data_IF_980913240270
#
_entry.id   IF_980913240270
#
_cell.length_a   1.000
_cell.length_b   1.000
_cell.length_c   1.000
_cell.angle_alpha   90.00
_cell.angle_beta   90.00
_cell.angle_gamma   90.00
#
_symmetry.space_group_name_H-M   'P 1'
#
loop_
_entity.id
_entity.type
_entity.pdbx_description
1 polymer ?
#
# COMPACT_ATOMS: atom_id res chain seq x y z
N UNK A 1 28.44 17.35 -22.65
CA UNK A 1 29.41 16.26 -22.95
C UNK A 1 29.89 15.31 -22.10
N UNK A 2 28.58 14.82 -21.55
CA UNK A 2 29.50 13.40 -21.17
C UNK A 2 28.08 12.72 -20.84
N UNK A 3 27.64 12.01 -22.15
CA UNK A 3 26.79 10.87 -22.22
C UNK A 3 27.27 10.07 -22.70
N UNK A 4 28.39 9.23 -23.04
CA UNK A 4 28.88 9.01 -24.56
C UNK A 4 29.52 7.98 -24.19
N UNK A 5 29.77 7.47 -22.47
CA UNK A 5 29.95 5.96 -22.02
C UNK A 5 29.76 4.83 -21.66
N UNK A 6 28.98 4.64 -21.81
CA UNK A 6 28.45 3.69 -20.81
C UNK A 6 27.18 2.75 -21.83
N UNK A 7 27.30 2.97 -23.12
CA UNK A 7 26.36 1.82 -23.70
C UNK A 7 27.31 1.57 -25.20
N UNK A 8 28.04 0.66 -24.42
CA UNK A 8 29.11 -0.70 -25.70
C UNK A 8 27.95 -1.73 -26.11
N UNK A 9 26.89 -1.51 -26.78
CA UNK A 9 25.79 -2.65 -26.95
C UNK A 9 26.30 -3.01 -28.67
N UNK A 10 27.06 -4.27 -29.12
CA UNK A 10 27.42 -4.76 -30.34
C UNK A 10 25.99 -4.89 -30.86
N UNK A 11 25.15 -4.96 -31.52
CA UNK A 11 24.29 -5.47 -32.69
C UNK A 11 23.72 -6.79 -32.18
N UNK A 12 22.78 -6.49 -31.82
CA UNK A 12 21.86 -8.05 -31.56
C UNK A 12 20.87 -8.06 -32.50
N UNK A 13 21.11 -8.90 -33.68
CA UNK A 13 20.32 -9.12 -34.24
C UNK A 13 19.05 -9.96 -33.70
N UNK A 14 18.16 -9.33 -34.06
CA UNK A 14 15.98 -9.79 -33.60
C UNK A 14 15.95 -11.08 -34.74
N UNK A 15 15.96 -12.19 -34.00
CA UNK A 15 15.60 -13.28 -34.23
C UNK A 15 13.94 -13.54 -33.85
N UNK A 16 13.56 -13.53 -34.96
CA UNK A 16 11.70 -13.49 -34.47
C UNK A 16 11.53 -15.18 -34.07
N UNK A 17 10.76 -14.82 -33.00
CA UNK A 17 10.38 -16.57 -32.01
C UNK A 17 9.62 -16.78 -32.59
N UNK A 18 9.00 -18.33 -33.45
CA UNK A 18 8.40 -18.72 -33.93
C UNK A 18 7.32 -19.55 -32.58
N UNK A 19 5.67 -18.95 -33.11
CA UNK A 19 4.85 -19.28 -31.62
C UNK A 19 4.28 -20.46 -31.44
N UNK A 20 4.42 -21.45 -32.65
CA UNK A 20 3.54 -22.70 -32.50
C UNK A 20 4.61 -24.09 -31.62
N UNK A 21 5.53 -23.58 -30.77
CA UNK A 21 5.88 -24.76 -29.95
C UNK A 21 5.89 -24.71 -28.35
N UNK A 22 4.57 -23.91 -27.87
CA UNK A 22 3.94 -24.17 -26.58
C UNK A 22 2.51 -24.68 -26.54
N UNK A 23 2.33 -25.41 -27.19
CA UNK A 23 0.83 -26.55 -27.26
C UNK A 23 0.65 -27.75 -27.19
N UNK A 24 2.37 -28.28 -26.84
CA UNK A 24 2.38 -29.76 -26.12
C UNK A 24 2.96 -30.23 -24.87
N UNK A 25 2.26 -29.97 -23.89
CA UNK A 25 2.81 -30.74 -22.40
C UNK A 25 1.60 -30.41 -21.73
N UNK A 26 -0.08 -30.74 -21.36
CA UNK A 26 -0.28 -31.03 -20.45
C UNK A 26 -1.46 -31.97 -20.97
N UNK A 27 -1.32 -33.14 -20.41
CA UNK A 27 -2.22 -34.73 -20.36
C UNK A 27 -3.37 -33.94 -20.01
N UNK A 28 -5.04 -34.77 -20.58
CA UNK A 28 -6.05 -34.70 -19.45
C UNK A 28 -5.94 -35.95 -18.71
N UNK A 29 -5.91 -36.18 -17.62
CA UNK A 29 -6.59 -37.05 -16.62
C UNK A 29 -8.00 -36.75 -16.61
N UNK A 30 -8.83 -37.65 -17.21
CA UNK A 30 -9.75 -37.68 -17.11
C UNK A 30 -10.60 -39.10 -15.73
N UNK A 31 -11.30 -38.65 -14.88
CA UNK A 31 -11.55 -39.84 -14.25
C UNK A 31 -13.05 -39.84 -14.07
N UNK A 32 -14.02 -40.41 -14.37
CA UNK A 32 -14.98 -40.49 -13.96
C UNK A 32 -15.64 -40.38 -12.66
N UNK A 33 -16.72 -40.13 -12.07
CA UNK A 33 -16.55 -40.42 -10.54
C UNK A 33 -18.41 -40.08 -10.40
N UNK A 34 -19.23 -41.23 -11.12
CA UNK A 34 -20.58 -40.76 -10.30
C UNK A 34 -20.78 -41.39 -9.05
N UNK A 35 -21.29 -40.94 -8.31
CA UNK A 35 -21.84 -41.05 -6.94
C UNK A 35 -22.57 -40.27 -6.06
N UNK A 36 -23.88 -40.73 -6.23
CA UNK A 36 -24.64 -39.99 -5.70
C UNK A 36 -24.44 -40.19 -4.07
N UNK A 37 -24.75 -38.76 -3.77
CA UNK A 37 -24.66 -38.42 -2.39
C UNK A 37 -26.33 -38.06 -1.71
N UNK A 38 -26.77 -38.60 -1.29
CA UNK A 38 -27.77 -38.23 -0.42
C UNK A 38 -28.01 -37.13 0.36
N UNK A 39 -28.65 -35.77 0.22
CA UNK A 39 -28.22 -34.81 1.13
C UNK A 39 -29.36 -35.12 2.34
N UNK A 40 -28.88 -35.53 3.61
CA UNK A 40 -29.89 -35.23 4.66
C UNK A 40 -28.44 -35.07 5.97
N UNK A 41 -28.11 -33.41 6.14
CA UNK A 41 -28.04 -33.32 7.24
C UNK A 41 -28.10 -31.62 7.42
N UNK A 42 -29.23 -31.07 8.31
CA UNK A 42 -29.44 -30.36 9.23
C UNK A 42 -28.04 -29.31 9.09
N UNK A 43 -27.17 -28.93 8.77
CA UNK A 43 -26.33 -27.63 9.36
C UNK A 43 -27.09 -26.71 10.26
N UNK A 44 -27.16 -27.11 11.81
CA UNK A 44 -27.61 -25.66 12.54
C UNK A 44 -26.15 -25.13 12.36
N UNK A 45 -26.39 -23.62 11.85
CA UNK A 45 -25.35 -22.56 12.10
C UNK A 45 -25.22 -22.08 13.14
N UNK A 46 -24.37 -22.63 14.11
CA UNK A 46 -23.77 -22.07 15.30
C UNK A 46 -23.03 -20.91 14.48
N UNK A 47 -23.95 -19.83 15.00
CA UNK A 47 -23.54 -18.62 14.96
C UNK A 47 -22.14 -18.49 16.51
N UNK A 48 -21.02 -18.63 15.35
CA UNK A 48 -19.66 -17.76 15.89
C UNK A 48 -19.41 -16.76 16.25
N UNK A 49 -19.75 -16.04 17.81
CA UNK A 49 -19.64 -15.07 18.46
C UNK A 49 -18.96 -13.82 17.44
N UNK A 50 -18.79 -12.69 17.11
CA UNK A 50 -17.88 -11.79 16.37
C UNK A 50 -16.57 -11.63 17.05
N UNK A 51 -17.07 -11.60 18.23
CA UNK A 51 -15.74 -11.56 19.36
C UNK A 51 -14.30 -13.16 19.63
N UNK A 52 -14.88 -13.83 18.96
CA UNK A 52 -13.61 -14.82 19.01
C UNK A 52 -13.15 -15.16 17.96
N UNK A 53 -13.31 -14.29 16.45
CA UNK A 53 -12.48 -14.73 15.36
C UNK A 53 -11.17 -13.94 15.47
N UNK A 54 -10.11 -15.03 15.38
CA UNK A 54 -8.97 -14.45 15.48
C UNK A 54 -8.31 -13.25 14.68
N UNK A 55 -7.07 -12.74 14.73
CA UNK A 55 -6.86 -11.54 13.95
C UNK A 55 -6.41 -11.89 12.30
N UNK A 56 -5.50 -13.51 12.17
CA UNK A 56 -5.38 -13.83 10.96
C UNK A 56 -7.43 -14.11 10.52
N UNK A 57 -8.17 -14.59 11.59
CA UNK A 57 -9.38 -14.79 10.32
C UNK A 57 -9.92 -13.20 10.19
N UNK A 58 -10.04 -12.31 10.71
CA UNK A 58 -10.01 -11.19 10.65
C UNK A 58 -9.14 -10.68 9.00
N UNK A 59 -8.49 -10.57 9.14
CA UNK A 59 -7.23 -10.20 7.82
C UNK A 59 -7.92 -10.78 6.46
N UNK A 60 -8.00 -12.42 6.51
CA UNK A 60 -8.79 -12.83 5.34
C UNK A 60 -10.09 -12.10 5.16
N UNK A 61 -11.03 -11.85 6.05
CA UNK A 61 -12.25 -11.05 5.61
C UNK A 61 -12.04 -9.65 5.55
N UNK A 62 -11.29 -8.76 5.57
CA UNK A 62 -10.68 -7.54 5.97
C UNK A 62 -9.87 -7.87 4.01
N UNK A 63 -9.02 -8.86 3.51
CA UNK A 63 -8.85 -9.01 2.17
C UNK A 63 -10.27 -8.88 1.29
N UNK A 64 -11.03 -9.95 1.69
CA UNK A 64 -11.88 -9.78 0.87
C UNK A 64 -13.49 -8.37 0.78
N UNK A 65 -13.41 -8.43 2.00
CA UNK A 65 -14.31 -6.37 1.49
C UNK A 65 -13.06 -5.25 0.88
N UNK A 66 -11.50 -5.22 0.77
CA UNK A 66 -10.87 -4.58 -0.10
C UNK A 66 -10.85 -5.28 -1.42
N UNK A 67 -10.92 -5.95 -1.76
CA UNK A 67 -11.47 -7.15 -2.59
C UNK A 67 -12.37 -6.90 -3.85
N UNK A 68 -13.45 -6.72 -2.77
CA UNK A 68 -14.76 -5.82 -3.22
C UNK A 68 -15.25 -4.65 -3.56
N UNK A 69 -14.58 -4.01 -2.87
CA UNK A 69 -14.34 -2.31 -3.31
C UNK A 69 -13.45 -2.14 -4.50
N UNK A 70 -12.19 -2.33 -4.49
CA UNK A 70 -11.68 -2.51 -5.66
C UNK A 70 -11.74 -2.97 -6.98
N UNK A 71 -12.46 -3.89 -6.90
CA UNK A 71 -12.95 -4.47 -8.02
C UNK A 71 -14.05 -3.50 -8.23
N UNK A 72 -15.31 -2.77 -7.47
CA UNK A 72 -16.32 -1.71 -7.95
C UNK A 72 -15.23 -0.57 -8.44
N UNK A 73 -14.47 0.15 -8.15
CA UNK A 73 -13.48 1.06 -8.11
C UNK A 73 -12.97 1.17 -9.64
N UNK A 74 -12.32 -0.52 -10.04
CA UNK A 74 -11.72 -0.65 -11.27
C UNK A 74 -12.73 -0.94 -12.59
N UNK A 75 -14.26 -1.26 -12.24
CA UNK A 75 -15.00 -0.62 -13.41
C UNK A 75 -15.68 0.60 -13.43
N UNK A 76 -15.13 1.60 -12.64
CA UNK A 76 -14.97 3.51 -13.23
C UNK A 76 -13.64 3.60 -13.36
N UNK A 77 -12.66 2.56 -13.63
CA UNK A 77 -11.35 3.09 -14.19
C UNK A 77 -11.35 2.99 -15.46
N UNK A 78 -10.67 4.09 -16.21
CA UNK A 78 -9.62 3.70 -17.84
C UNK A 78 -9.94 5.29 -18.11
N UNK A 79 -11.28 6.09 -17.84
CA UNK A 79 -11.84 6.99 -18.79
C UNK A 79 -11.10 8.47 -17.79
N UNK A 80 -10.57 9.32 -19.00
CA UNK A 80 -9.19 10.21 -18.53
C UNK A 80 -10.25 11.61 -18.61
N UNK A 81 -11.34 11.92 -17.50
CA UNK A 81 -11.89 12.54 -17.43
C UNK A 81 -11.11 14.31 -17.12
N UNK A 82 -11.40 14.92 -17.86
CA UNK A 82 -10.97 16.37 -17.36
C UNK A 82 -11.55 17.69 -16.77
N UNK A 83 -11.48 17.59 -15.50
CA UNK A 83 -12.28 18.78 -14.53
C UNK A 83 -11.52 19.87 -15.09
N UNK A 84 -12.72 20.73 -15.16
CA UNK A 84 -12.60 22.15 -15.56
C UNK A 84 -12.74 23.16 -14.15
N UNK A 85 -13.34 22.66 -13.07
CA UNK A 85 -13.75 23.16 -11.66
C UNK A 85 -12.92 22.08 -10.51
N UNK A 86 -12.72 22.87 -9.78
CA UNK A 86 -12.11 22.33 -8.38
C UNK A 86 -13.56 21.25 -7.75
N UNK A 87 -14.54 22.12 -7.90
CA UNK A 87 -16.00 21.36 -7.52
C UNK A 87 -16.10 20.21 -8.32
N UNK A 88 -16.10 20.02 -9.22
CA UNK A 88 -16.10 18.91 -10.15
C UNK A 88 -15.02 17.67 -9.86
N UNK A 89 -14.17 18.07 -9.47
CA UNK A 89 -12.99 17.03 -9.84
C UNK A 89 -13.34 16.85 -7.90
N UNK A 90 -13.84 17.46 -6.99
CA UNK A 90 -13.93 17.23 -5.84
C UNK A 90 -15.36 16.55 -5.36
N UNK A 91 -16.17 16.66 -6.16
CA UNK A 91 -17.41 15.63 -6.44
C UNK A 91 -16.91 14.18 -6.70
N UNK A 92 -15.98 14.17 -7.77
CA UNK A 92 -15.88 13.27 -8.54
C UNK A 92 -14.82 12.14 -7.31
N UNK A 93 -14.28 12.58 -6.95
CA UNK A 93 -13.17 11.94 -5.58
C UNK A 93 -14.29 11.73 -4.64
N UNK A 94 -15.35 12.23 -4.32
CA UNK A 94 -16.39 11.78 -3.16
C UNK A 94 -16.98 10.82 -3.55
N UNK A 95 -17.32 10.68 -5.19
CA UNK A 95 -18.13 9.59 -5.77
C UNK A 95 -17.16 7.77 -5.74
N UNK A 96 -16.13 8.45 -5.94
CA UNK A 96 -15.14 7.39 -5.45
C UNK A 96 -15.35 6.60 -4.04
N UNK A 97 -14.74 7.48 -2.96
CA UNK A 97 -15.03 7.03 -1.81
C UNK A 97 -16.22 6.61 -1.16
N UNK A 98 -16.74 6.98 -1.69
CA UNK A 98 -18.72 7.00 -1.54
C UNK A 98 -18.65 5.43 -1.67
N UNK A 99 -18.47 5.08 -3.28
CA UNK A 99 -18.55 3.94 -3.86
C UNK A 99 -17.82 2.58 -3.38
N UNK A 100 -16.69 2.77 -2.27
CA UNK A 100 -15.44 2.14 -2.11
C UNK A 100 -16.07 2.05 -0.44
N UNK A 101 -16.24 3.03 0.13
CA UNK A 101 -17.08 3.34 1.23
C UNK A 101 -18.08 2.34 1.78
N UNK A 102 -19.34 2.26 0.73
CA UNK A 102 -20.55 1.80 0.79
C UNK A 102 -20.35 0.22 0.54
N UNK A 103 -18.76 -0.40 -0.17
CA UNK A 103 -18.63 -1.27 0.28
C UNK A 103 -18.02 -2.27 1.76
N UNK A 104 -17.09 -1.28 1.89
CA UNK A 104 -16.05 -1.36 2.80
C UNK A 104 -17.19 -1.45 4.36
N UNK A 105 -17.43 -0.54 4.66
CA UNK A 105 -18.10 0.13 5.81
C UNK A 105 -19.26 -1.39 6.39
N UNK A 106 -20.11 -1.75 5.86
CA UNK A 106 -21.16 -2.89 6.19
C UNK A 106 -20.23 -4.32 6.14
N UNK A 107 -18.97 -4.39 5.70
CA UNK A 107 -18.58 -5.46 5.95
C UNK A 107 -17.51 -5.27 7.41
N UNK A 108 -17.15 -4.24 7.53
CA UNK A 108 -15.72 -3.90 8.10
C UNK A 108 -16.25 -3.48 9.29
N UNK A 109 -17.54 -3.53 9.58
CA UNK A 109 -17.90 -3.34 11.24
C UNK A 109 -18.89 -4.24 11.41
N UNK A 110 -19.45 -5.28 10.36
CA UNK A 110 -19.99 -6.50 11.18
C UNK A 110 -18.65 -7.18 11.94
N UNK A 111 -17.53 -6.78 11.18
CA UNK A 111 -16.13 -8.15 11.57
C UNK A 111 -15.52 -7.53 13.10
N UNK A 112 -15.89 -6.12 13.46
CA UNK A 112 -15.58 -5.62 14.42
C UNK A 112 -16.86 -4.67 14.91
N UNK A 113 -18.07 -4.69 15.44
CA UNK A 113 -19.04 -4.27 15.78
C UNK A 113 -18.97 -2.94 16.85
N UNK A 114 -17.92 -2.98 17.29
CA UNK A 114 -17.41 -2.28 18.30
C UNK A 114 -16.27 -1.18 18.26
N UNK A 115 -15.81 -1.79 16.80
CA UNK A 115 -14.47 -0.81 16.69
C UNK A 115 -14.26 0.75 15.94
N UNK A 116 -14.53 1.23 16.66
CA UNK A 116 -14.55 2.85 16.15
C UNK A 116 -13.92 3.34 14.30
N UNK A 117 -14.48 4.38 14.02
CA UNK A 117 -13.71 4.41 12.00
C UNK A 117 -13.29 5.69 12.53
N UNK A 118 -12.11 6.07 12.04
CA UNK A 118 -11.53 7.36 11.40
C UNK A 118 -12.11 8.30 10.55
N UNK A 119 -12.83 9.33 10.80
CA UNK A 119 -14.04 9.85 9.57
C UNK A 119 -12.89 10.54 8.84
N UNK A 120 -12.00 10.97 9.04
CA UNK A 120 -11.38 11.84 8.02
C UNK A 120 -9.63 11.30 8.19
N UNK A 121 -9.67 10.81 6.77
CA UNK A 121 -8.03 9.77 6.36
C UNK A 121 -7.49 10.96 6.44
N UNK A 122 -6.96 12.53 6.73
CA UNK A 122 -6.28 13.36 6.42
C UNK A 122 -5.90 13.63 8.03
N UNK A 123 -6.67 13.11 9.19
CA UNK A 123 -6.14 13.65 10.39
C UNK A 123 -4.92 12.72 11.02
N UNK A 124 -4.35 13.25 11.52
CA UNK A 124 -3.05 12.72 12.23
C UNK A 124 -3.41 12.30 13.78
N UNK A 125 -2.64 12.06 14.52
CA UNK A 125 -1.86 12.03 15.92
C UNK A 125 -2.65 10.46 16.70
N UNK A 126 -3.03 10.84 17.97
CA UNK A 126 -3.54 9.28 18.53
C UNK A 126 -5.10 9.16 18.23
N UNK A 127 -5.32 7.83 18.32
CA UNK A 127 -6.45 7.46 18.78
C UNK A 127 -6.85 7.39 20.01
N UNK A 128 -8.30 7.60 20.35
CA UNK A 128 -8.88 7.28 21.62
C UNK A 128 -8.39 5.54 21.92
N UNK A 129 -8.22 5.17 23.23
CA UNK A 129 -8.02 3.97 23.47
C UNK A 129 -9.27 2.57 22.79
N UNK A 130 -9.08 1.63 22.37
CA UNK A 130 -9.87 0.54 21.64
C UNK A 130 -9.62 0.27 20.49
N UNK A 131 -10.03 -0.22 19.80
CA UNK A 131 -9.94 -0.61 18.13
C UNK A 131 -10.51 0.10 17.10
N UNK A 132 -10.09 0.75 15.84
CA UNK A 132 -10.35 1.36 15.40
C UNK A 132 -9.86 0.99 13.67
N UNK A 133 -10.74 1.39 13.01
CA UNK A 133 -10.88 1.13 11.51
C UNK A 133 -10.30 2.14 11.15
N UNK A 134 -8.98 1.88 10.09
CA UNK A 134 -8.13 3.03 9.60
C UNK A 134 -8.20 2.67 8.06
N UNK A 135 -9.10 3.65 7.25
CA UNK A 135 -9.85 2.99 6.00
C UNK A 135 -9.38 4.16 5.10
N UNK A 136 -8.69 3.80 3.85
CA UNK A 136 -8.65 4.81 2.26
C UNK A 136 -9.27 3.80 1.48
N UNK A 137 -10.45 4.65 1.18
CA UNK A 137 -11.72 3.36 0.30
C UNK A 137 -11.04 3.71 -1.17
N UNK A 138 -9.87 4.75 -1.14
CA UNK A 138 -9.44 5.22 -2.79
C UNK A 138 -8.14 5.80 -3.09
N UNK A 139 -7.45 5.11 -1.86
CA UNK A 139 -5.97 5.28 -1.73
C UNK A 139 -5.32 5.78 -3.01
N UNK A 140 -4.95 7.15 -3.53
CA UNK A 140 -4.20 7.99 -4.66
C UNK A 140 -5.22 7.92 -5.64
N UNK A 141 -6.76 8.34 -4.89
CA UNK A 141 -8.19 8.60 -5.77
C UNK A 141 -7.72 9.59 -7.42
N UNK A 142 -6.61 10.71 -7.10
CA UNK A 142 -6.45 11.84 -8.10
C UNK A 142 -5.71 10.79 -9.46
N UNK A 143 -4.44 9.72 -8.96
CA UNK A 143 -4.54 8.95 -10.16
C UNK A 143 -5.73 7.91 -10.61
N UNK A 144 -6.41 7.89 -9.72
CA UNK A 144 -7.72 6.72 -10.28
C UNK A 144 -8.52 7.73 -11.51
N UNK A 145 -8.59 9.04 -10.76
CA UNK A 145 -9.32 10.21 -11.81
C UNK A 145 -8.94 10.58 -13.25
N UNK A 146 -7.22 10.19 -12.83
CA UNK A 146 -6.41 10.65 -14.41
C UNK A 146 -5.95 9.17 -15.16
N UNK A 147 -6.17 8.03 -14.61
CA UNK A 147 -6.49 6.76 -15.15
C UNK A 147 -5.05 6.14 -15.09
N UNK A 148 -4.20 6.85 -13.98
CA UNK A 148 -3.04 6.44 -13.94
C UNK A 148 -2.87 5.12 -13.03
N UNK A 149 -1.62 4.16 -12.75
CA UNK A 149 -1.89 2.92 -12.56
C UNK A 149 -2.13 3.29 -10.66
N UNK A 150 -1.45 3.69 -10.33
CA UNK A 150 -0.83 3.94 -8.82
C UNK A 150 -2.15 4.75 -7.93
N UNK A 151 -3.13 3.59 -7.88
CA UNK A 151 -4.10 3.50 -6.73
C UNK A 151 -4.04 2.16 -5.78
N UNK A 152 -4.85 2.51 -5.21
CA UNK A 152 -5.23 0.89 -4.08
C UNK A 152 -6.69 0.89 -3.37
N UNK A 153 -6.80 0.09 -2.86
CA UNK A 153 -8.50 0.19 -1.48
C UNK A 153 -6.98 -0.33 -0.01
N UNK A 154 -7.44 0.86 0.40
CA UNK A 154 -6.99 -0.02 2.53
C UNK A 154 -7.59 -0.17 3.30
N UNK A 155 -7.49 -0.66 3.97
CA UNK A 155 -8.37 -1.46 5.77
C UNK A 155 -6.75 -1.85 6.80
N UNK A 156 -6.92 -0.77 7.25
CA UNK A 156 -6.19 -1.71 8.90
C UNK A 156 -7.10 -1.29 9.72
N UNK A 157 -6.87 -2.30 11.03
CA UNK A 157 -7.44 -2.61 11.87
C UNK A 157 -6.36 -2.02 12.88
N UNK A 158 -6.25 -0.77 14.26
CA UNK A 158 -5.49 -0.91 14.94
C UNK A 158 -5.99 -0.72 16.39
N UNK A 159 -5.19 -1.05 16.95
CA UNK A 159 -5.71 -1.05 18.38
C UNK A 159 -5.05 -0.66 19.68
N UNK A 160 -4.98 0.06 20.28
CA UNK A 160 -4.65 1.19 20.94
C UNK A 160 -3.33 1.85 20.75
N UNK A 161 -3.27 2.19 19.44
CA UNK A 161 -2.71 3.34 18.56
C UNK A 161 -1.87 2.08 17.74
N UNK A 162 -1.97 0.86 18.19
CA UNK A 162 -1.08 -0.13 17.44
C UNK A 162 -1.34 -0.87 16.00
N UNK A 163 -0.94 -0.46 15.22
CA UNK A 163 -1.50 -1.55 13.69
C UNK A 163 -1.46 -2.96 14.04
N UNK A 164 -2.47 -3.53 13.83
CA UNK A 164 -2.60 -4.86 14.04
C UNK A 164 -2.75 -6.12 12.74
N UNK A 165 -3.58 -5.20 11.91
CA UNK A 165 -3.61 -5.80 10.57
C UNK A 165 -3.78 -4.90 9.36
N UNK A 166 -3.21 -5.29 7.94
CA UNK A 166 -3.64 -4.31 7.54
C UNK A 166 -3.70 -5.29 6.25
N UNK A 167 -4.34 -4.64 4.77
CA UNK A 167 -4.70 -5.32 3.78
C UNK A 167 -4.82 -3.83 2.89
N UNK A 168 -3.99 -4.34 2.12
CA UNK A 168 -3.93 -3.15 0.69
C UNK A 168 -4.20 -3.99 -0.61
N UNK A 169 -5.08 -3.72 -1.40
CA UNK A 169 -5.46 -4.00 -2.49
C UNK A 169 -5.46 -3.43 -4.02
N UNK A 170 -4.30 -3.42 -4.66
CA UNK A 170 -3.83 -3.26 -5.76
C UNK A 170 -5.11 -3.54 -7.34
N UNK A 171 -6.12 -2.71 -6.80
CA UNK A 171 -7.27 -3.62 -8.37
C UNK A 171 -6.56 -3.79 -10.03
N UNK A 172 -5.85 -2.95 -10.38
CA UNK A 172 -5.17 -3.26 -11.81
C UNK A 172 -4.96 -4.16 -12.07
N UNK A 173 -3.54 -4.69 -11.07
CA UNK A 173 -2.76 -5.68 -11.16
C UNK A 173 -3.51 -7.08 -9.84
N UNK A 174 -4.75 -6.88 -9.64
CA UNK A 174 -5.38 -8.12 -8.73
C UNK A 174 -4.49 -8.20 -7.54
N UNK A 175 -3.12 -8.19 -7.34
CA UNK A 175 -2.05 -8.20 -5.94
C UNK A 175 -2.95 -7.71 -4.87
N UNK A 176 -3.09 -8.39 -3.39
CA UNK A 176 -3.20 -7.77 -2.52
C UNK A 176 -1.59 -8.21 -1.67
N UNK A 177 -1.78 -7.10 -0.89
CA UNK A 177 -0.42 -7.03 0.11
C UNK A 177 -1.31 -7.24 1.58
N UNK A 178 -1.03 -7.89 1.92
CA UNK A 178 -1.12 -7.87 3.77
C UNK A 178 -0.05 -8.23 4.86
N UNK A 179 -0.18 -7.25 6.20
CA UNK A 179 0.52 -7.52 7.05
C UNK A 179 -0.37 -8.11 8.99
N UNK A 180 0.39 -8.82 9.20
CA UNK A 180 -0.50 -8.76 10.42
C UNK A 180 0.91 -9.09 11.91
N UNK A 181 0.63 -7.84 12.32
CA UNK A 181 1.75 -8.17 13.79
C UNK A 181 2.19 -8.93 14.36
N UNK A 182 3.67 -9.47 13.91
CA UNK A 182 4.08 -10.76 14.66
C UNK A 182 4.04 -12.00 13.86
N UNK A 183 3.50 -11.92 12.61
CA UNK A 183 3.42 -12.86 11.72
C UNK A 183 3.82 -12.73 9.79
N UNK A 184 4.30 -11.35 9.95
CA UNK A 184 4.85 -11.22 8.95
C UNK A 184 3.95 -9.90 7.87
N UNK A 185 4.87 -9.72 6.73
CA UNK A 185 4.69 -9.11 5.44
C UNK A 185 3.87 -10.11 4.25
N UNK A 186 2.85 -9.93 3.67
CA UNK A 186 2.78 -10.84 2.18
C UNK A 186 2.35 -10.21 1.14
N UNK A 187 2.49 -10.47 -0.08
CA UNK A 187 2.12 -10.15 -1.23
C UNK A 187 1.27 -11.71 -1.90
N UNK A 188 0.34 -11.77 -1.79
CA UNK A 188 -0.42 -12.96 -2.50
C UNK A 188 -0.30 -14.30 -1.41
N UNK A 189 0.04 -13.89 -0.47
CA UNK A 189 1.04 -15.30 0.79
C UNK A 189 2.45 -14.96 0.43
N UNK A 190 2.46 -14.83 -0.59
CA UNK A 190 4.32 -14.81 -0.42
C UNK A 190 4.88 -14.04 0.33
N UNK A 191 5.96 -14.24 1.50
CA UNK A 191 6.42 -13.37 1.89
C UNK A 191 7.21 -12.26 1.61
N UNK A 192 7.13 -11.12 2.32
CA UNK A 192 8.14 -10.08 1.95
C UNK A 192 9.27 -9.83 2.67
N UNK A 193 10.14 -9.10 1.89
CA UNK A 193 11.52 -8.38 2.66
C UNK A 193 11.73 -7.12 2.11
N UNK A 194 12.32 -6.33 3.22
CA UNK A 194 12.58 -5.29 2.74
C UNK A 194 14.41 -5.73 1.95
N UNK A 195 15.20 -4.54 1.43
CA UNK A 195 16.06 -4.89 0.42
C UNK A 195 17.11 -5.21 1.25
N UNK A 196 17.94 -5.76 0.85
CA UNK A 196 19.40 -5.71 1.64
C UNK A 196 20.61 -4.71 0.95
N UNK A 197 20.18 -3.58 0.99
CA UNK A 197 21.01 -2.75 0.29
C UNK A 197 22.02 -1.74 0.98
N UNK A 198 22.85 -1.81 1.77
CA UNK A 198 23.80 -0.99 2.66
C UNK A 198 24.60 0.20 2.22
N UNK A 199 24.61 0.71 0.68
CA UNK A 199 24.92 2.03 0.75
C UNK A 199 23.95 2.79 -0.05
N UNK A 200 23.14 4.24 0.75
CA UNK A 200 22.33 4.98 -0.24
C UNK A 200 23.10 5.04 -1.37
N UNK A 201 24.02 5.39 -2.07
CA UNK A 201 24.30 5.93 -3.08
C UNK A 201 24.18 4.96 -4.43
N UNK A 202 23.88 3.55 -3.63
CA UNK A 202 22.97 2.37 -4.84
C UNK A 202 21.27 2.38 -4.31
N UNK A 203 21.10 3.27 -3.91
CA UNK A 203 19.58 3.21 -3.32
C UNK A 203 18.79 3.26 -4.32
N UNK A 204 17.73 3.32 -4.61
CA UNK A 204 16.19 4.16 -4.77
C UNK A 204 15.08 4.45 -4.20
N UNK A 205 15.03 5.60 -3.60
CA UNK A 205 14.43 5.98 -2.66
C UNK A 205 12.95 6.82 -3.03
N UNK A 206 12.67 6.83 -2.31
CA UNK A 206 10.54 7.80 -2.82
C UNK A 206 10.61 9.14 -1.57
N UNK A 207 9.89 9.57 -2.01
CA UNK A 207 9.39 11.02 -0.93
C UNK A 207 7.57 10.74 -1.87
N UNK A 208 6.67 10.95 -1.37
CA UNK A 208 5.57 11.84 -2.05
C UNK A 208 5.71 13.26 -1.78
N UNK A 209 4.68 13.95 -2.44
CA UNK A 209 4.40 15.52 -2.50
C UNK A 209 4.04 16.22 -1.12
N UNK A 210 4.10 17.26 -1.29
CA UNK A 210 3.39 18.37 0.27
C UNK A 210 1.92 18.39 -0.70
N UNK A 211 1.17 18.69 0.44
CA UNK A 211 -0.19 18.56 0.10
C UNK A 211 -0.66 20.25 -0.67
N UNK A 212 -1.39 20.67 -1.19
CA UNK A 212 -1.44 21.42 -2.23
C UNK A 212 -2.02 23.02 -0.99
N UNK A 213 -2.87 22.26 0.46
CA UNK A 213 -2.95 23.28 1.45
C UNK A 213 -1.91 23.32 2.45
N UNK A 214 -0.36 22.86 2.27
CA UNK A 214 0.36 22.74 3.31
C UNK A 214 1.02 24.16 3.56
N UNK A 215 1.57 24.26 4.67
CA UNK A 215 2.36 25.08 5.11
C UNK A 215 3.49 25.42 4.39
N UNK A 216 3.72 26.42 3.94
CA UNK A 216 4.79 27.25 3.02
C UNK A 216 6.01 26.14 3.86
N UNK A 217 6.38 26.17 4.77
CA UNK A 217 7.66 25.81 5.81
C UNK A 217 7.85 24.49 5.53
N UNK A 218 6.81 23.75 5.50
CA UNK A 218 6.88 22.04 5.07
C UNK A 218 6.83 21.93 3.78
N UNK A 219 6.35 22.66 2.59
CA UNK A 219 6.80 22.61 1.44
C UNK A 219 8.59 23.04 0.83
N UNK A 220 8.91 24.06 1.61
CA UNK A 220 10.20 24.26 1.67
C UNK A 220 11.14 22.58 1.83
N UNK A 221 10.87 22.36 3.02
CA UNK A 221 11.17 21.26 3.99
C UNK A 221 11.28 19.67 2.74
N UNK A 222 9.93 19.94 2.18
CA UNK A 222 10.30 18.51 1.04
C UNK A 222 10.93 18.98 -0.02
N UNK A 223 11.46 20.69 -0.18
CA UNK A 223 11.98 20.34 -1.91
C UNK A 223 13.45 20.42 -1.07
N UNK A 224 14.14 20.85 0.13
CA UNK A 224 15.53 20.78 0.48
C UNK A 224 15.30 19.20 0.61
N UNK A 225 14.88 18.30 1.05
CA UNK A 225 14.77 16.92 1.42
C UNK A 225 15.32 16.23 -0.16
N UNK A 226 14.12 16.33 -1.17
CA UNK A 226 14.74 15.96 -2.18
C UNK A 226 15.97 16.23 -3.11
N UNK A 227 16.29 17.25 -2.52
CA UNK A 227 18.03 18.01 -3.01
C UNK A 227 18.89 17.54 -2.66
N UNK A 228 18.58 17.41 -1.34
CA UNK A 228 19.86 16.18 -0.07
C UNK A 228 19.60 15.04 -0.58
N UNK A 229 18.70 14.56 -0.84
CA UNK A 229 18.81 13.19 -1.53
C UNK A 229 19.34 12.64 -2.92
N UNK A 230 19.32 14.03 -3.58
CA UNK A 230 19.73 13.47 -5.16
C UNK A 230 20.85 13.75 -5.31
N UNK A 231 21.46 14.19 -3.93
CA UNK A 231 23.51 14.08 -4.33
C UNK A 231 23.50 12.97 -3.37
N UNK A 232 23.00 12.21 -2.99
CA UNK A 232 23.53 10.78 -2.24
C UNK A 232 22.62 9.68 -2.31
N UNK A 233 21.61 9.71 -3.16
CA UNK A 233 20.74 8.77 -3.45
C UNK A 233 21.15 8.20 -4.90
N UNK A 234 21.23 7.12 -5.65
CA UNK A 234 20.90 6.79 -6.96
C UNK A 234 19.71 7.55 -7.53
N UNK A 235 18.39 7.08 -7.39
CA UNK A 235 17.38 7.50 -7.61
C UNK A 235 16.46 8.02 -6.70
N UNK A 236 16.02 9.39 -6.81
CA UNK A 236 14.40 9.82 -6.10
C UNK A 236 13.79 9.61 -7.10
N UNK A 237 12.64 9.01 -6.43
CA UNK A 237 11.12 9.31 -6.58
C UNK A 237 10.26 10.04 -6.17
N UNK A 238 9.46 10.86 -7.04
CA UNK A 238 8.67 11.63 -6.32
C UNK A 238 6.87 11.66 -6.86
N UNK A 239 6.13 10.95 -5.88
CA UNK A 239 4.93 10.19 -6.51
C UNK A 239 4.06 10.35 -5.30
N UNK A 240 2.68 10.17 -5.62
CA UNK A 240 1.92 9.83 -4.67
C UNK A 240 1.35 8.62 -5.02
N UNK A 241 0.18 7.58 -4.69
CA UNK A 241 0.25 7.37 -3.15
C UNK A 241 0.89 7.08 -2.15
N UNK A 242 1.57 7.61 -1.09
CA UNK A 242 2.88 7.27 0.12
C UNK A 242 2.67 5.64 0.12
N UNK A 243 1.09 5.27 0.54
CA UNK A 243 1.28 3.68 0.80
C UNK A 243 1.88 2.96 -0.03
N UNK A 244 1.61 2.76 -1.93
CA UNK A 244 2.34 2.28 -3.06
C UNK A 244 3.74 2.08 -2.91
N UNK A 245 4.37 3.56 -2.05
CA UNK A 245 6.05 3.72 -1.67
C UNK A 245 6.16 2.77 -0.73
N UNK A 246 5.71 2.65 0.56
CA UNK A 246 5.94 1.91 1.51
C UNK A 246 5.56 0.39 1.30
N UNK A 247 4.63 0.05 0.06
CA UNK A 247 4.55 -1.26 -0.23
C UNK A 247 5.98 -1.96 -0.98
N UNK A 248 6.20 -0.75 -1.81
CA UNK A 248 7.31 -1.01 -2.77
C UNK A 248 8.66 -1.25 -1.39
N UNK A 249 9.00 -0.18 -0.77
CA UNK A 249 10.36 -0.63 0.89
C UNK A 249 9.45 -2.01 1.13
N UNK A 250 8.66 -2.56 1.70
CA UNK A 250 8.64 -3.60 2.45
C UNK A 250 8.83 -5.01 1.05
N UNK A 251 8.53 -4.73 0.03
CA UNK A 251 8.70 -5.47 -1.52
C UNK A 251 10.20 -5.73 -1.47
N UNK A 252 11.38 -4.73 -0.86
CA UNK A 252 12.17 -4.61 -1.32
C UNK A 252 12.47 -4.09 -2.97
N UNK A 253 11.61 -3.65 -3.55
CA UNK A 253 11.99 -3.01 -4.73
C UNK A 253 12.38 -1.51 -4.56
N UNK A 254 12.40 -0.58 -3.48
CA UNK A 254 12.86 0.70 -2.77
C UNK A 254 13.45 0.29 -1.96
N UNK A 255 14.17 1.41 -1.33
CA UNK A 255 15.47 1.07 -0.16
C UNK A 255 14.92 2.12 0.77
N UNK A 256 13.92 3.17 0.53
CA UNK A 256 13.78 3.74 1.75
C UNK A 256 12.49 5.05 1.05
N UNK A 257 11.61 5.10 2.00
CA UNK A 257 10.66 6.31 1.79
C UNK A 257 10.68 7.20 2.99
N UNK A 258 10.38 8.30 2.56
CA UNK A 258 10.22 9.44 3.51
C UNK A 258 9.26 10.78 3.43
N UNK A 259 8.75 11.25 4.67
CA UNK A 259 7.55 12.15 4.29
C UNK A 259 7.50 13.46 5.26
N UNK A 260 7.46 14.16 5.19
CA UNK A 260 7.13 15.40 6.04
C UNK A 260 5.56 15.62 6.15
N UNK A 261 4.93 15.87 7.30
CA UNK A 261 3.81 15.92 7.80
C UNK A 261 2.86 14.65 7.52
N UNK A 262 1.95 14.26 7.84
CA UNK A 262 1.37 12.77 7.65
C UNK A 262 -0.61 12.39 7.93
N UNK A 263 -1.00 12.07 7.04
CA UNK A 263 -2.08 11.33 7.30
C UNK A 263 -2.01 10.30 7.90
N UNK A 264 -2.63 9.52 9.02
CA UNK A 264 -2.95 8.43 9.97
C UNK A 264 -2.63 7.44 8.67
N UNK A 265 -4.13 7.98 7.22
CA UNK A 265 -4.81 6.64 6.53
C UNK A 265 -3.46 6.53 5.41
N UNK A 266 -2.58 7.22 5.31
CA UNK A 266 -1.34 6.67 4.07
C UNK A 266 -0.15 6.52 4.66
N UNK A 267 -0.21 6.40 5.83
CA UNK A 267 1.18 5.81 6.44
C UNK A 267 1.38 4.88 7.31
N UNK A 268 -0.12 4.61 8.17
CA UNK A 268 -0.61 3.39 9.06
C UNK A 268 -0.45 1.70 8.28
N UNK A 269 -1.03 1.43 7.28
CA UNK A 269 -1.04 0.35 6.15
C UNK A 269 0.41 -0.10 5.84
N UNK A 270 1.03 1.31 5.33
CA UNK A 270 2.49 0.94 4.63
C UNK A 270 3.37 0.39 5.91
N UNK A 271 3.29 1.59 7.16
CA UNK A 271 4.03 1.60 8.38
C UNK A 271 4.33 -0.22 8.43
N UNK A 272 2.89 -0.52 8.89
CA UNK A 272 3.18 -1.90 9.23
C UNK A 272 3.46 -3.00 8.63
N UNK A 273 3.31 -2.69 7.00
CA UNK A 273 3.73 -3.89 5.95
C UNK A 273 5.68 -3.86 5.71
N UNK A 274 6.20 -2.53 5.86
CA UNK A 274 7.59 -2.38 6.43
C UNK A 274 7.87 -3.13 7.40
N UNK A 275 7.27 -2.28 8.74
CA UNK A 275 7.85 -3.08 10.18
C UNK A 275 7.94 -4.66 9.69
N UNK A 276 6.92 -5.46 9.84
CA UNK A 276 6.48 -7.01 9.83
C UNK A 276 7.35 -7.66 8.15
N UNK A 277 8.30 -6.85 7.29
CA UNK A 277 9.18 -7.49 6.33
C UNK A 277 10.41 -7.20 6.71
N UNK A 278 10.84 -6.60 7.80
CA UNK A 278 11.49 -6.25 8.49
C UNK A 278 12.67 -4.89 8.57
N UNK A 279 11.96 -4.10 7.78
CA UNK A 279 12.41 -2.61 7.96
C UNK A 279 12.29 -2.08 9.04
N UNK A 280 12.84 -0.52 9.11
CA UNK A 280 13.11 0.12 10.06
C UNK A 280 12.34 1.78 9.86
N UNK A 281 11.30 1.80 11.16
CA UNK A 281 10.94 3.23 11.05
C UNK A 281 11.15 4.00 12.17
N UNK A 282 11.09 5.13 11.84
CA UNK A 282 11.45 6.56 12.17
C UNK A 282 11.11 7.73 11.94
N UNK A 283 11.00 8.72 12.63
CA UNK A 283 11.03 10.03 11.94
C UNK A 283 12.59 10.35 11.18
N UNK A 284 12.68 11.73 10.49
CA UNK A 284 13.66 11.90 9.79
C UNK A 284 14.75 12.09 10.55
N UNK A 285 14.63 11.99 12.19
CA UNK A 285 15.95 12.57 12.86
C UNK A 285 16.01 11.13 13.80
N UNK A 286 15.56 10.47 13.11
CA UNK A 286 16.12 9.10 13.83
C UNK A 286 15.40 8.52 14.89
N UNK A 287 14.38 9.43 15.47
CA UNK A 287 13.65 8.65 16.37
C UNK A 287 12.29 7.71 16.30
N UNK A 288 12.47 7.26 16.93
CA UNK A 288 11.06 5.94 16.91
C UNK A 288 9.75 6.81 16.36
N UNK A 289 9.15 6.32 15.63
CA UNK A 289 8.02 7.25 14.54
C UNK A 289 6.86 6.73 15.57
N UNK A 290 6.01 7.73 15.56
CA UNK A 290 4.30 7.31 16.04
C UNK A 290 3.51 8.25 15.20
N UNK A 291 2.28 8.08 15.04
CA UNK A 291 1.53 8.96 14.49
C UNK A 291 1.42 10.10 14.95
N UNK A 292 2.23 10.74 16.13
CA UNK A 292 2.45 11.93 16.26
C UNK A 292 3.19 12.94 15.47
N UNK A 293 4.22 11.92 15.17
CA UNK A 293 5.50 12.15 14.77
C UNK A 293 5.25 13.21 13.37
N UNK A 294 6.04 14.56 13.47
CA UNK A 294 5.70 15.50 12.11
C UNK A 294 6.48 15.12 11.23
N UNK A 295 7.08 13.96 10.73
CA UNK A 295 7.95 13.13 10.02
C UNK A 295 7.76 11.65 9.80
N UNK A 296 8.55 11.24 8.55
CA UNK A 296 8.30 9.80 8.77
C UNK A 296 9.55 9.11 7.48
N UNK A 297 10.23 8.13 8.35
CA UNK A 297 11.24 7.50 7.53
C UNK A 297 11.01 6.28 7.49
N UNK A 298 10.60 5.05 6.38
CA UNK A 298 10.81 3.99 6.44
C UNK A 298 11.84 3.54 5.32
N UNK A 299 12.89 2.75 6.29
CA UNK A 299 14.12 2.47 4.91
C UNK A 299 14.39 0.75 5.67
N UNK A 300 14.95 0.58 4.28
CA UNK A 300 16.01 -1.00 4.61
C UNK A 300 16.70 -1.14 5.62
N UNK A 301 17.29 -2.26 6.98
CA UNK A 301 18.22 -1.62 7.85
C UNK A 301 19.69 -1.02 7.52
N UNK A 302 19.94 -1.44 6.01
CA UNK A 302 21.62 -1.31 5.88
C UNK A 302 21.48 0.27 5.58
N UNK A 303 20.27 1.05 5.04
CA UNK A 303 20.79 2.57 4.28
C UNK A 303 19.98 3.34 5.10
N UNK A 304 19.17 2.89 6.99
CA UNK A 304 18.47 3.61 7.40
C UNK A 304 19.34 4.84 8.07
N UNK A 305 20.23 4.67 8.74
CA UNK A 305 21.07 5.43 9.44
C UNK A 305 21.77 6.41 8.03
N UNK A 306 21.88 6.44 6.89
CA UNK A 306 22.29 7.30 5.81
C UNK A 306 21.26 8.11 5.34
N UNK A 307 20.42 7.61 5.37
CA UNK A 307 19.08 8.50 4.93
C UNK A 307 18.70 9.44 6.49
N UNK A 308 19.22 9.10 7.50
CA UNK A 308 18.72 9.94 8.32
C UNK A 308 19.79 11.11 8.55
N UNK A 309 21.20 10.72 8.16
CA UNK A 309 22.11 11.45 8.41
C UNK A 309 22.00 12.63 6.94
N UNK A 310 21.78 12.56 5.74
CA UNK A 310 21.16 13.27 4.62
C UNK A 310 19.93 14.10 5.19
N UNK A 311 18.88 13.48 5.50
CA UNK A 311 17.60 14.25 5.78
C UNK A 311 17.60 15.19 6.94
N UNK A 312 18.65 15.01 8.34
CA UNK A 312 18.78 16.26 9.18
C UNK A 312 19.93 17.22 8.91
N UNK A 313 20.54 17.39 7.52
CA UNK A 313 21.12 18.52 7.09
C UNK A 313 20.16 19.69 6.30
#
# INVERSE_FOLDING_TARGET
>A
MHLKLLMGLDTFETRAVDSERVSARFGLITSDFTGEFTMSETMQTTGVDASDATDADLLGQTVTAVRAAGSALRERFGEVVRYRTREELMRALAANGDTALGILRPRLTRLRPDAGWVEDELDGGALPPGEWWVVDPAEGNVNHLHALPEWAVTATLVRDNRPVLTAVHLPLTGETCTALTGAGAHLDGRRLHVSRTADLGLSVVATSQARPDEDEAVVRRVGASITAMLSDALVVRTTVPATLHLLNVAAGRIDAFWQFAGARADLLPGALLVSEAGGRLSDVEGRPWTPRSDSFLAAAPGVHAQAVATLSR
#
